data_IF_702507763571
#
_entry.id   IF_702507763571
#
_cell.length_a   1.000
_cell.length_b   1.000
_cell.length_c   1.000
_cell.angle_alpha   90.00
_cell.angle_beta   90.00
_cell.angle_gamma   90.00
#
_symmetry.space_group_name_H-M   'P 1'
#
loop_
_entity.id
_entity.type
_entity.pdbx_description
1 polymer ?
#
# COMPACT_ATOMS: atom_id res chain seq x y z
N UNK A 1 30.02 -17.08 9.19
CA UNK A 1 30.46 -15.76 9.50
C UNK A 1 30.58 -14.66 8.16
N UNK A 2 30.70 -13.83 7.99
CA UNK A 2 30.64 -12.90 6.80
C UNK A 2 31.86 -12.86 6.59
N UNK A 3 32.25 -13.34 5.68
CA UNK A 3 33.28 -13.31 5.13
C UNK A 3 34.07 -11.84 4.19
N UNK A 4 33.09 -10.90 4.40
CA UNK A 4 33.17 -9.43 3.90
C UNK A 4 33.39 -8.79 5.18
N UNK A 5 34.01 -7.46 5.56
CA UNK A 5 34.05 -6.69 6.09
C UNK A 5 34.27 -4.98 6.01
N UNK A 6 33.43 -4.40 6.94
CA UNK A 6 33.80 -3.01 6.76
C UNK A 6 34.27 -2.28 7.63
N UNK A 7 35.62 -1.08 7.75
CA UNK A 7 36.40 -1.07 8.49
C UNK A 7 35.59 0.35 8.87
N UNK A 8 35.23 1.14 10.07
CA UNK A 8 35.04 2.16 10.29
C UNK A 8 36.04 2.87 11.42
N UNK A 9 36.32 3.97 11.47
CA UNK A 9 37.19 4.21 12.50
C UNK A 9 36.89 5.79 12.83
N UNK A 10 36.88 5.73 14.06
CA UNK A 10 35.82 7.22 14.94
C UNK A 10 37.22 6.83 16.10
N UNK A 11 37.48 8.27 16.08
CA UNK A 11 38.64 8.73 17.30
C UNK A 11 39.94 7.97 17.56
N UNK A 12 40.64 7.44 16.13
CA UNK A 12 41.67 6.45 16.10
C UNK A 12 41.27 4.67 16.71
N UNK A 13 40.05 4.38 17.03
CA UNK A 13 39.45 3.45 17.21
C UNK A 13 39.00 2.77 15.56
N UNK A 14 39.40 1.21 15.67
CA UNK A 14 39.16 1.04 14.45
C UNK A 14 38.20 -0.25 14.88
N UNK A 15 37.01 -0.34 14.25
CA UNK A 15 35.69 -0.95 14.26
C UNK A 15 35.54 -1.83 12.60
N UNK A 16 35.66 -3.50 13.11
CA UNK A 16 35.10 -4.02 11.70
C UNK A 16 33.94 -4.39 12.01
N UNK A 17 33.25 -4.36 11.28
CA UNK A 17 31.70 -4.06 10.82
C UNK A 17 31.43 -5.97 9.88
N UNK A 18 30.63 -6.58 9.91
CA UNK A 18 30.30 -7.49 9.11
C UNK A 18 29.59 -6.98 8.35
N UNK A 19 30.04 -7.25 7.07
CA UNK A 19 29.07 -7.04 5.53
C UNK A 19 28.52 -8.36 5.21
N UNK A 20 27.03 -8.47 5.29
CA UNK A 20 26.41 -9.23 4.63
C UNK A 20 25.57 -9.22 3.33
N UNK A 21 25.57 -10.26 2.68
CA UNK A 21 24.99 -10.30 1.60
C UNK A 21 23.57 -11.04 1.40
N UNK A 22 22.29 -10.32 0.39
CA UNK A 22 21.26 -11.00 0.96
C UNK A 22 21.23 -11.81 -0.72
N UNK A 23 20.26 -12.43 -0.90
CA UNK A 23 20.17 -13.14 -2.75
C UNK A 23 19.77 -12.47 -3.42
N UNK A 24 19.51 -11.32 -3.87
CA UNK A 24 19.65 -9.74 -4.08
C UNK A 24 19.76 -8.47 -3.75
N UNK A 25 19.93 -7.64 -4.06
CA UNK A 25 20.62 -6.39 -3.94
C UNK A 25 21.47 -5.93 -2.79
N UNK A 26 21.55 -4.68 -2.27
CA UNK A 26 22.58 -4.14 -2.06
C UNK A 26 23.33 -4.87 -0.58
N UNK A 27 24.63 -5.40 -0.73
CA UNK A 27 25.23 -5.32 0.31
C UNK A 27 24.95 -4.43 1.90
N UNK A 28 24.57 -5.18 2.98
CA UNK A 28 24.35 -4.52 4.05
C UNK A 28 25.04 -4.31 5.07
N UNK A 29 25.80 -3.42 5.89
CA UNK A 29 27.09 -3.57 6.84
C UNK A 29 26.20 -3.45 8.78
N UNK A 30 26.41 -4.21 9.11
CA UNK A 30 25.60 -4.83 10.95
C UNK A 30 26.60 -3.75 11.84
N UNK A 31 25.49 -2.70 11.75
CA UNK A 31 25.80 -1.70 12.79
C UNK A 31 25.44 -2.21 14.16
N UNK A 32 24.98 -3.26 14.34
CA UNK A 32 24.26 -3.44 15.63
C UNK A 32 25.18 -3.92 17.31
N UNK A 33 26.52 -3.65 16.78
CA UNK A 33 27.59 -3.71 17.66
C UNK A 33 28.25 -2.38 17.86
N UNK A 34 27.43 -1.33 17.13
CA UNK A 34 28.26 -0.17 17.39
C UNK A 34 27.94 1.10 18.85
N UNK A 35 26.35 0.18 19.00
CA UNK A 35 25.49 1.16 20.11
C UNK A 35 26.36 0.53 21.49
N UNK A 36 26.87 -0.23 21.44
CA UNK A 36 27.71 -0.82 22.82
C UNK A 36 29.11 -0.13 22.68
N UNK A 37 29.49 0.00 21.67
CA UNK A 37 30.35 1.20 21.26
C UNK A 37 30.59 2.47 21.76
N UNK A 38 29.60 3.29 21.97
CA UNK A 38 29.20 4.58 22.07
C UNK A 38 28.70 5.23 20.93
N UNK A 39 28.33 4.49 20.06
CA UNK A 39 28.08 5.60 18.79
C UNK A 39 26.61 5.04 18.48
N UNK A 40 26.49 5.83 17.62
CA UNK A 40 25.01 5.53 16.77
C UNK A 40 25.02 5.80 15.75
N UNK A 41 24.08 5.79 14.50
CA UNK A 41 24.22 6.20 12.81
C UNK A 41 22.66 7.41 12.94
N UNK A 42 23.10 8.40 12.11
CA UNK A 42 22.26 9.60 12.31
C UNK A 42 21.83 9.33 10.18
N UNK A 43 20.56 8.72 10.31
CA UNK A 43 19.96 8.62 9.16
C UNK A 43 18.20 9.07 9.15
N UNK A 44 18.23 10.29 8.98
CA UNK A 44 16.99 10.46 9.58
C UNK A 44 16.15 10.39 7.95
N UNK A 45 14.87 9.56 8.07
CA UNK A 45 13.97 8.98 7.03
C UNK A 45 14.32 7.99 6.69
N UNK A 46 15.57 7.02 7.36
CA UNK A 46 15.95 5.46 6.92
C UNK A 46 16.51 5.46 5.67
N UNK A 47 17.23 6.33 5.07
CA UNK A 47 17.70 6.46 3.48
C UNK A 47 18.84 5.40 3.32
N UNK A 48 19.37 5.22 4.32
CA UNK A 48 20.44 3.91 4.11
C UNK A 48 20.62 2.86 5.17
N UNK A 49 19.64 3.21 5.71
CA UNK A 49 19.52 1.79 7.09
C UNK A 49 18.73 0.31 6.59
N UNK A 50 18.93 -0.46 6.22
CA UNK A 50 18.10 -1.89 6.01
C UNK A 50 17.57 -2.17 7.82
N UNK A 51 16.44 -1.94 7.86
CA UNK A 51 15.60 -2.48 8.88
C UNK A 51 15.56 -3.61 9.81
N UNK A 52 15.66 -4.57 8.17
CA UNK A 52 15.38 -6.30 8.55
C UNK A 52 15.11 -6.94 7.34
N UNK A 53 15.66 -8.12 7.55
CA UNK A 53 15.34 -9.28 6.68
C UNK A 53 14.25 -9.65 6.02
N UNK A 54 13.60 -9.67 4.96
CA UNK A 54 12.58 -10.36 4.35
C UNK A 54 13.16 -10.91 3.05
N UNK A 55 11.78 -11.87 2.97
CA UNK A 55 11.75 -12.64 1.83
C UNK A 55 10.13 -12.72 1.01
N UNK A 56 9.60 -11.60 1.34
CA UNK A 56 7.93 -11.38 0.74
C UNK A 56 8.27 -10.94 -0.62
N UNK A 57 9.04 -9.30 -0.71
CA UNK A 57 9.23 -8.48 -2.17
C UNK A 57 10.52 -8.17 -2.02
N UNK A 58 11.10 -7.87 -3.47
CA UNK A 58 12.16 -7.28 -4.10
C UNK A 58 11.92 -6.74 -5.01
N UNK A 59 12.60 -5.58 -4.67
CA UNK A 59 12.83 -4.23 -5.78
C UNK A 59 13.77 -3.77 -6.32
N UNK A 60 14.24 -3.75 -7.76
CA UNK A 60 15.51 -3.22 -7.93
C UNK A 60 14.66 -2.17 -9.08
N UNK A 61 15.30 -0.86 -8.16
CA UNK A 61 14.50 0.47 -8.71
C UNK A 61 15.04 0.80 -9.91
N UNK A 62 16.53 0.25 -10.19
CA UNK A 62 17.39 1.03 -11.35
C UNK A 62 16.63 0.13 -12.77
N UNK A 63 16.50 -1.24 -12.39
CA UNK A 63 16.03 -1.58 -13.36
C UNK A 63 14.85 -2.22 -13.95
N UNK A 64 13.96 -1.34 -12.84
CA UNK A 64 12.22 -1.75 -12.79
C UNK A 64 11.74 -3.19 -12.42
N UNK A 65 12.22 -3.55 -11.56
CA UNK A 65 11.63 -5.13 -10.96
C UNK A 65 10.79 -5.29 -9.96
N UNK A 66 10.28 -5.76 -9.74
CA UNK A 66 9.56 -5.57 -8.97
C UNK A 66 8.70 -7.59 -8.91
N UNK A 67 9.53 -8.32 -7.46
CA UNK A 67 8.92 -9.58 -7.51
C UNK A 67 8.61 -9.56 -6.49
N UNK A 68 7.74 -10.76 -6.18
CA UNK A 68 6.42 -11.07 -4.98
C UNK A 68 7.21 -12.83 -4.56
N UNK A 69 7.80 -12.88 -4.02
CA UNK A 69 8.43 -14.14 -3.61
C UNK A 69 9.16 -15.16 -4.54
N UNK A 70 9.76 -13.80 -5.64
CA UNK A 70 10.56 -13.84 -6.62
C UNK A 70 9.68 -14.00 -8.05
N UNK A 71 8.56 -14.17 -8.18
CA UNK A 71 7.74 -13.73 -9.05
C UNK A 71 7.35 -12.64 -9.74
N UNK A 72 7.54 -12.29 -11.09
CA UNK A 72 7.54 -10.70 -11.67
C UNK A 72 6.23 -10.51 -11.49
N UNK A 73 6.32 -8.81 -10.84
CA UNK A 73 4.84 -8.62 -11.01
C UNK A 73 4.09 -8.35 -12.18
N UNK A 74 4.24 -8.56 -13.08
CA UNK A 74 3.50 -8.48 -14.95
C UNK A 74 3.27 -9.93 -14.87
N UNK A 75 3.85 -10.69 -14.48
CA UNK A 75 3.86 -12.18 -14.89
C UNK A 75 2.58 -12.83 -14.25
N UNK A 76 2.60 -12.34 -12.54
CA UNK A 76 1.37 -12.01 -11.51
C UNK A 76 -0.48 -11.39 -11.88
N UNK A 77 0.27 -10.07 -12.66
CA UNK A 77 -0.92 -9.77 -12.84
C UNK A 77 -1.69 -10.36 -14.35
N UNK A 78 -0.66 -10.88 -15.23
CA UNK A 78 -1.29 -11.46 -16.44
C UNK A 78 -1.61 -12.64 -15.78
N UNK A 79 -1.46 -13.71 -14.82
CA UNK A 79 -1.67 -14.80 -14.96
C UNK A 79 -2.34 -15.64 -13.55
N UNK A 80 -2.54 -14.77 -12.93
CA UNK A 80 -2.63 -14.80 -11.16
C UNK A 80 -4.28 -13.90 -11.22
N UNK A 81 -4.47 -14.24 -10.15
CA UNK A 81 -5.66 -13.38 -9.76
C UNK A 81 -5.10 -13.22 -8.40
N UNK A 82 -6.00 -12.02 -7.49
CA UNK A 82 -5.92 -11.56 -6.12
C UNK A 82 -5.48 -12.05 -5.15
N UNK A 83 -6.39 -13.38 -4.70
CA UNK A 83 -6.60 -14.27 -3.76
C UNK A 83 -5.27 -15.31 -4.04
N UNK A 84 -5.01 -15.60 -5.46
CA UNK A 84 -3.46 -16.60 -5.44
C UNK A 84 -2.13 -15.44 -4.85
N UNK A 85 -2.80 -14.37 -5.45
CA UNK A 85 -1.43 -13.35 -4.97
C UNK A 85 -1.27 -13.63 -3.50
N UNK A 86 -2.34 -13.21 -2.61
CA UNK A 86 -2.39 -13.26 -0.98
C UNK A 86 -2.23 -14.79 -0.60
N UNK A 87 -2.29 -15.40 -1.61
CA UNK A 87 -2.00 -16.97 -0.62
C UNK A 87 -0.11 -17.02 -0.73
N UNK A 88 0.50 -16.53 -2.14
CA UNK A 88 1.71 -16.55 -2.31
C UNK A 88 2.01 -15.52 -1.05
N UNK A 89 1.85 -14.44 -0.71
CA UNK A 89 2.57 -13.42 0.20
C UNK A 89 2.55 -14.14 1.47
N UNK A 90 1.40 -14.41 1.78
CA UNK A 90 1.47 -15.22 3.82
C UNK A 90 2.15 -16.44 3.40
N UNK A 91 1.82 -17.71 2.02
CA UNK A 91 2.54 -19.15 2.23
C UNK A 91 4.49 -19.09 1.72
N UNK A 92 4.35 -18.14 0.69
CA UNK A 92 5.66 -17.71 0.29
C UNK A 92 5.58 -18.49 -0.73
N UNK A 93 4.94 -19.34 -1.14
CA UNK A 93 4.76 -20.31 -2.25
C UNK A 93 3.51 -20.29 -3.23
N UNK A 94 2.97 -20.75 -4.27
CA UNK A 94 2.29 -20.62 -5.25
C UNK A 94 1.40 -22.06 -4.25
N UNK A 95 0.11 -21.85 -4.41
CA UNK A 95 -1.24 -23.09 -3.89
C UNK A 95 -0.73 -24.06 -5.04
N UNK A 96 -1.04 -25.39 -4.84
CA UNK A 96 -1.81 -26.48 -5.36
C UNK A 96 -3.43 -26.26 -5.41
N UNK A 97 -4.00 -26.67 -5.94
CA UNK A 97 -5.46 -26.46 -6.27
C UNK A 97 -5.78 -26.42 -5.36
N UNK A 98 -5.82 -27.84 -4.70
CA UNK A 98 -6.73 -28.07 -3.48
C UNK A 98 -6.21 -27.02 -2.29
N UNK A 99 -5.19 -26.62 -1.90
CA UNK A 99 -4.86 -25.33 -1.00
C UNK A 99 -5.32 -24.25 -1.70
N UNK A 100 -5.05 -23.78 -3.05
CA UNK A 100 -5.83 -22.28 -3.56
C UNK A 100 -7.81 -22.68 -3.05
N UNK A 101 -8.06 -23.86 -3.80
CA UNK A 101 -9.81 -23.51 -2.91
C UNK A 101 -9.86 -23.08 -1.46
N UNK A 102 -9.16 -24.12 -0.80
CA UNK A 102 -9.27 -24.05 0.92
C UNK A 102 -8.92 -22.79 1.32
N UNK A 103 -8.26 -22.27 0.73
CA UNK A 103 -7.84 -20.84 0.64
C UNK A 103 -9.10 -19.79 0.72
N UNK A 104 -9.56 -20.27 -0.73
CA UNK A 104 -10.83 -19.07 -1.34
C UNK A 104 -11.82 -19.62 -0.34
N UNK A 105 -12.53 -20.84 -0.20
CA UNK A 105 -13.29 -21.43 0.80
C UNK A 105 -13.20 -20.46 1.98
N UNK A 106 -12.05 -20.56 2.35
CA UNK A 106 -11.76 -19.77 3.96
C UNK A 106 -11.76 -18.63 4.12
N UNK A 107 -11.81 -17.26 3.22
CA UNK A 107 -12.15 -16.05 3.15
C UNK A 107 -13.12 -15.93 2.50
N UNK A 108 -13.93 -16.43 1.68
CA UNK A 108 -14.94 -16.38 1.14
C UNK A 108 -16.26 -16.40 2.59
N UNK A 109 -15.89 -17.58 3.27
CA UNK A 109 -16.76 -18.16 4.73
C UNK A 109 -16.55 -16.85 5.98
N UNK A 110 -15.84 -15.92 5.61
CA UNK A 110 -15.25 -14.66 6.62
C UNK A 110 -15.77 -13.21 6.23
N UNK A 111 -16.44 -13.27 5.33
CA UNK A 111 -17.01 -12.27 4.11
C UNK A 111 -17.37 -10.72 5.03
N UNK A 112 -18.88 -11.68 5.81
CA UNK A 112 -19.56 -11.09 6.63
C UNK A 112 -18.84 -10.29 7.49
N UNK A 113 -18.86 -9.12 8.09
CA UNK A 113 -18.27 -8.19 9.34
C UNK A 113 -19.52 -8.70 10.91
N UNK A 114 -19.21 -8.36 11.98
CA UNK A 114 -20.56 -8.66 12.96
C UNK A 114 -21.34 -7.82 13.00
N UNK A 115 -23.03 -7.54 13.12
CA UNK A 115 -23.68 -6.31 12.92
C UNK A 115 -23.29 -5.25 13.90
N UNK A 116 -22.77 -5.25 15.05
CA UNK A 116 -22.16 -4.07 15.76
C UNK A 116 -21.07 -3.50 14.94
N UNK A 117 -19.91 -3.98 14.36
CA UNK A 117 -19.44 -3.65 13.28
C UNK A 117 -20.47 -2.58 11.97
N UNK A 118 -21.60 -2.79 11.34
CA UNK A 118 -22.31 -2.11 10.57
C UNK A 118 -22.63 -1.04 11.56
N UNK A 119 -22.95 -1.45 12.82
CA UNK A 119 -23.64 -0.30 13.85
C UNK A 119 -22.90 0.85 14.52
N UNK A 120 -21.36 0.26 14.29
CA UNK A 120 -20.20 1.49 14.48
C UNK A 120 -20.14 2.39 13.19
N UNK A 121 -20.65 2.34 11.95
CA UNK A 121 -20.70 3.28 11.08
C UNK A 121 -21.52 4.24 11.37
N UNK A 122 -22.28 4.12 12.09
CA UNK A 122 -23.79 5.07 12.58
C UNK A 122 -23.10 6.00 13.35
N UNK A 123 -21.37 6.03 14.25
CA UNK A 123 -21.41 7.13 15.00
C UNK A 123 -19.98 7.97 13.88
N UNK A 124 -20.19 7.47 12.75
CA UNK A 124 -19.53 8.82 12.29
C UNK A 124 -20.13 9.78 11.74
N UNK A 125 -19.37 10.88 11.10
CA UNK A 125 -20.20 12.13 10.08
C UNK A 125 -20.64 11.26 8.97
N UNK A 126 -21.88 12.19 8.37
CA UNK A 126 -22.08 11.49 7.06
C UNK A 126 -21.31 12.16 5.97
N UNK A 127 -20.69 13.07 6.52
CA UNK A 127 -19.57 13.93 5.41
C UNK A 127 -18.26 13.18 5.71
N UNK A 128 -17.83 11.73 6.56
CA UNK A 128 -16.71 11.37 7.07
C UNK A 128 -15.93 11.12 5.55
N UNK A 129 -14.44 11.23 5.53
CA UNK A 129 -13.20 10.85 4.39
C UNK A 129 -13.82 9.33 5.20
N UNK A 130 -14.06 8.42 3.93
CA UNK A 130 -14.01 6.61 3.45
C UNK A 130 -12.35 6.54 4.20
N UNK A 131 -11.37 7.24 3.97
CA UNK A 131 -10.64 6.29 4.67
C UNK A 131 -10.37 6.92 6.77
N UNK A 132 -11.01 7.67 6.75
CA UNK A 132 -11.16 7.85 8.44
C UNK A 132 -11.73 7.11 8.82
N UNK A 133 -12.87 6.56 8.08
CA UNK A 133 -13.72 5.47 8.43
C UNK A 133 -13.16 3.94 8.28
N UNK A 134 -12.64 3.91 7.56
CA UNK A 134 -11.55 2.69 7.06
C UNK A 134 -10.47 2.20 8.92
N UNK A 135 -9.83 3.73 9.02
CA UNK A 135 -8.90 3.69 9.76
C UNK A 135 -9.86 3.16 11.14
N UNK A 136 -10.81 4.19 11.45
CA UNK A 136 -11.80 4.02 12.95
C UNK A 136 -12.21 2.20 12.94
N UNK A 137 -12.80 1.66 11.87
CA UNK A 137 -13.44 0.59 11.78
C UNK A 137 -12.54 -0.16 12.06
N UNK A 138 -11.42 -0.40 11.42
CA UNK A 138 -10.38 -1.42 11.03
C UNK A 138 -9.80 -1.06 12.92
N UNK A 139 -9.28 -0.17 13.17
CA UNK A 139 -8.89 -0.13 14.75
C UNK A 139 -9.75 -0.93 15.76
N UNK A 140 -11.24 -0.49 15.80
CA UNK A 140 -12.14 -0.92 16.18
C UNK A 140 -12.57 -2.81 16.34
N UNK A 141 -11.91 -3.94 15.16
CA UNK A 141 -11.84 -4.87 14.70
C UNK A 141 -11.80 -5.96 15.99
N UNK A 142 -10.49 -5.30 16.54
CA UNK A 142 -9.71 -5.90 18.05
C UNK A 142 -10.88 -5.89 18.94
N UNK A 143 -11.97 -5.15 19.18
CA UNK A 143 -12.69 -5.96 20.42
C UNK A 143 -13.81 -6.57 19.69
N UNK A 144 -14.35 -6.88 19.18
CA UNK A 144 -14.65 -7.98 18.22
C UNK A 144 -13.98 -9.42 17.64
N UNK A 145 -13.14 -9.61 17.36
CA UNK A 145 -12.40 -10.17 16.99
C UNK A 145 -11.37 -10.81 18.61
N UNK A 146 -11.50 -10.27 19.85
CA UNK A 146 -10.67 -10.53 20.54
C UNK A 146 -10.18 -11.77 21.34
N UNK A 147 -10.79 -13.26 20.81
CA UNK A 147 -10.59 -14.27 20.70
C UNK A 147 -9.52 -14.63 20.30
N UNK A 148 -9.12 -13.70 19.09
CA UNK A 148 -7.67 -13.95 18.38
C UNK A 148 -6.43 -13.62 18.23
N UNK A 149 -6.40 -12.36 19.61
CA UNK A 149 -5.20 -11.10 19.49
C UNK A 149 -3.83 -11.88 19.80
N UNK A 150 -3.82 -13.41 20.67
CA UNK A 150 -2.42 -13.71 21.07
C UNK A 150 -1.25 -13.61 19.58
N UNK A 151 -0.88 -12.98 19.28
CA UNK A 151 0.09 -12.76 18.51
C UNK A 151 1.39 -13.68 18.36
N UNK A 152 1.73 -14.71 19.55
CA UNK A 152 2.40 -15.68 19.59
C UNK A 152 2.35 -17.08 19.57
N UNK A 153 0.69 -17.10 19.07
CA UNK A 153 -0.04 -17.83 18.29
C UNK A 153 -0.05 -17.66 17.08
N UNK A 154 1.37 -18.85 16.05
CA UNK A 154 0.93 -18.87 14.55
C UNK A 154 -0.48 -19.24 13.84
N UNK A 155 -1.72 -19.71 14.78
CA UNK A 155 -2.25 -20.27 14.19
C UNK A 155 -3.40 -18.95 14.65
N UNK A 156 -3.45 -18.31 15.74
CA UNK A 156 -4.63 -17.13 15.51
C UNK A 156 -3.81 -15.87 14.40
N UNK A 157 -2.68 -15.55 14.65
CA UNK A 157 -2.30 -14.55 13.24
C UNK A 157 -2.78 -15.35 12.01
N UNK A 158 -2.32 -16.00 12.14
CA UNK A 158 -2.89 -17.19 10.31
C UNK A 158 -4.45 -16.45 9.94
N UNK A 159 -5.12 -16.73 11.24
CA UNK A 159 -6.79 -16.46 11.33
C UNK A 159 -6.84 -14.91 11.32
N UNK A 160 -6.48 -14.40 11.78
CA UNK A 160 -6.07 -12.86 12.15
C UNK A 160 -5.95 -11.82 10.26
N UNK A 161 -5.17 -12.37 9.91
CA UNK A 161 -4.57 -12.43 8.44
C UNK A 161 -5.90 -12.77 7.59
N UNK A 162 -6.44 -14.25 7.66
CA UNK A 162 -7.89 -14.37 7.25
C UNK A 162 -8.57 -13.60 6.81
N UNK A 163 -9.14 -13.22 8.00
CA UNK A 163 -10.04 -12.22 8.77
C UNK A 163 -10.07 -10.83 8.08
N UNK A 164 -8.71 -9.81 8.12
CA UNK A 164 -8.40 -8.90 7.57
C UNK A 164 -8.35 -9.35 5.62
N UNK A 165 -7.90 -10.09 5.33
CA UNK A 165 -7.74 -9.76 3.67
C UNK A 165 -9.94 -10.37 3.24
N UNK A 166 -10.59 -11.27 3.83
CA UNK A 166 -11.84 -11.44 4.16
C UNK A 166 -12.82 -10.25 4.16
N UNK A 167 -12.25 -9.43 5.24
CA UNK A 167 -13.07 -8.03 5.52
C UNK A 167 -13.59 -6.84 5.37
N UNK A 168 -11.82 -6.46 4.69
CA UNK A 168 -11.11 -5.17 4.60
C UNK A 168 -12.54 -4.71 3.23
N UNK A 169 -12.82 -5.61 1.64
CA UNK A 169 -13.36 -5.24 1.37
C UNK A 169 -14.77 -5.00 1.48
N UNK A 170 -15.56 -5.66 2.62
CA UNK A 170 -16.76 -5.31 3.07
C UNK A 170 -17.13 -4.23 4.06
N UNK A 171 -15.82 -4.14 5.01
CA UNK A 171 -15.64 -2.52 5.13
C UNK A 171 -15.44 -1.38 4.51
N UNK A 172 -14.48 -1.79 3.20
CA UNK A 172 -14.17 -0.26 2.40
C UNK A 172 -15.48 0.14 1.33
N UNK A 173 -16.54 -1.10 1.38
CA UNK A 173 -17.54 -1.08 0.45
C UNK A 173 -18.97 -0.27 1.14
N UNK A 174 -18.85 -0.75 2.58
CA UNK A 174 -19.52 0.12 3.74
C UNK A 174 -19.23 1.80 3.70
N UNK A 175 -18.26 1.56 3.46
CA UNK A 175 -17.68 3.39 4.39
C UNK A 175 -18.38 4.21 2.43
N UNK A 176 -17.92 3.02 1.34
CA UNK A 176 -18.65 3.94 0.18
C UNK A 176 -19.98 4.36 0.44
N UNK A 177 -20.86 3.12 0.52
CA UNK A 177 -22.23 3.18 0.85
C UNK A 177 -23.18 4.34 1.89
N UNK A 178 -22.28 4.24 3.42
CA UNK A 178 -22.55 5.76 3.81
C UNK A 178 -22.07 6.73 3.51
N UNK A 179 -21.18 7.08 2.94
CA UNK A 179 -21.14 8.21 2.20
C UNK A 179 -22.40 8.70 0.83
N UNK A 180 -22.72 8.20 0.58
CA UNK A 180 -23.78 7.90 -0.73
C UNK A 180 -24.94 7.90 -0.07
N UNK A 181 -25.31 7.30 1.14
CA UNK A 181 -26.60 7.37 2.04
C UNK A 181 -27.37 6.40 0.97
N UNK A 182 -26.51 5.20 1.08
CA UNK A 182 -26.97 3.75 0.55
C UNK A 182 -27.33 2.61 1.33
N UNK A 183 -28.00 1.82 1.40
CA UNK A 183 -28.00 1.44 2.44
C UNK A 183 -26.66 -0.27 2.33
N UNK A 184 -26.36 -0.81 3.50
CA UNK A 184 -25.20 -1.57 3.30
C UNK A 184 -25.18 -2.77 2.39
N UNK A 185 -24.85 -3.66 1.02
CA UNK A 185 -24.57 -4.77 0.53
C UNK A 185 -23.92 -5.44 1.24
N UNK A 186 -24.29 -7.06 1.53
CA UNK A 186 -23.85 -8.02 2.05
C UNK A 186 -23.23 -8.99 0.76
N UNK A 187 -22.39 -9.63 1.18
CA UNK A 187 -21.32 -10.19 0.32
C UNK A 187 -21.84 -11.62 0.03
N UNK A 188 -21.52 -11.69 -1.24
CA UNK A 188 -22.15 -12.84 -2.04
C UNK A 188 -20.79 -13.74 -2.30
N UNK A 189 -21.58 -15.30 -1.61
CA UNK A 189 -20.24 -16.24 -1.95
C UNK A 189 -20.11 -17.18 -3.25
N UNK A 190 -20.82 -16.64 -4.13
CA UNK A 190 -20.86 -16.87 -5.67
C UNK A 190 -20.06 -16.30 -6.27
N UNK A 191 -19.97 -14.75 -5.83
CA UNK A 191 -18.90 -14.27 -6.71
C UNK A 191 -17.46 -14.28 -6.34
N UNK A 192 -16.84 -14.05 -7.38
CA UNK A 192 -15.15 -14.27 -7.07
C UNK A 192 -14.45 -12.13 -6.54
N UNK A 193 -13.17 -12.18 -5.68
CA UNK A 193 -13.55 -11.37 -4.89
C UNK A 193 -13.41 -10.16 -5.26
N UNK A 194 -13.46 -9.52 -6.35
CA UNK A 194 -13.32 -8.30 -7.33
C UNK A 194 -14.93 -8.08 -7.81
N UNK A 195 -15.19 -9.28 -7.94
CA UNK A 195 -16.98 -8.94 -8.37
C UNK A 195 -18.07 -8.88 -7.23
N UNK A 196 -17.44 -9.56 -6.24
CA UNK A 196 -17.96 -9.16 -4.92
C UNK A 196 -17.26 -7.27 -4.35
N UNK A 197 -16.61 -7.57 -4.41
CA UNK A 197 -16.40 -5.78 -3.94
C UNK A 197 -17.57 -4.73 -4.91
N UNK A 198 -17.07 -5.06 -6.50
CA UNK A 198 -17.92 -4.16 -7.08
C UNK A 198 -19.53 -4.64 -6.62
N UNK A 199 -20.58 -5.79 -6.60
CA UNK A 199 -21.31 -5.84 -6.42
C UNK A 199 -21.58 -4.53 -5.10
N UNK A 200 -20.77 -5.26 -3.96
CA UNK A 200 -21.18 -4.32 -2.49
C UNK A 200 -20.84 -3.26 -2.67
N UNK A 201 -19.94 -2.56 -3.67
CA UNK A 201 -20.14 -1.18 -3.65
C UNK A 201 -21.66 -0.32 -4.72
N UNK A 202 -21.46 -1.01 -5.73
CA UNK A 202 -22.48 -0.65 -6.97
C UNK A 202 -24.01 -0.80 -6.33
N UNK A 203 -24.31 -1.87 -6.42
CA UNK A 203 -25.73 -2.66 -6.45
C UNK A 203 -26.63 -2.21 -5.32
N UNK A 204 -27.66 -2.13 -5.99
CA UNK A 204 -29.69 -1.40 -4.62
C UNK A 204 -30.31 -2.13 -5.10
N UNK A 205 -31.18 -2.61 -3.57
CA UNK A 205 -32.37 -2.91 -3.77
C UNK A 205 -33.59 -2.87 -4.78
N UNK A 206 -33.00 -1.73 -5.35
CA UNK A 206 -34.31 -1.46 -6.76
C UNK A 206 -33.64 -2.15 -7.90
N UNK A 207 -33.18 -2.93 -8.08
CA UNK A 207 -32.49 -3.81 -9.34
C UNK A 207 -31.79 -4.72 -9.15
N UNK A 208 -31.35 -5.57 -10.61
CA UNK A 208 -30.43 -6.67 -10.22
C UNK A 208 -29.04 -5.80 -10.83
N UNK A 209 -28.13 -5.83 -9.74
CA UNK A 209 -26.65 -5.52 -10.30
C UNK A 209 -25.72 -6.58 -10.87
N UNK A 210 -25.43 -6.27 -12.62
CA UNK A 210 -24.87 -7.34 -13.15
C UNK A 210 -23.40 -6.65 -12.99
N UNK A 211 -22.67 -7.56 -12.40
CA UNK A 211 -20.91 -7.39 -12.66
C UNK A 211 -20.51 -7.69 -14.45
N UNK A 212 -19.51 -6.81 -14.53
CA UNK A 212 -19.11 -6.20 -16.15
C UNK A 212 -17.98 -7.08 -15.94
N UNK A 213 -17.52 -8.56 -16.35
CA UNK A 213 -16.13 -9.02 -16.13
C UNK A 213 -15.31 -8.45 -16.55
N UNK A 214 -14.56 -7.65 -17.45
CA UNK A 214 -13.96 -6.57 -17.57
C UNK A 214 -13.51 -5.69 -16.45
N UNK A 215 -15.27 -5.00 -15.90
CA UNK A 215 -14.59 -4.44 -14.85
C UNK A 215 -13.87 -5.28 -13.67
N UNK A 216 -14.11 -6.35 -12.96
CA UNK A 216 -14.12 -7.58 -12.55
C UNK A 216 -12.51 -7.81 -12.57
N UNK A 217 -11.99 -8.19 -13.71
CA UNK A 217 -10.87 -8.30 -13.79
C UNK A 217 -9.66 -7.37 -14.03
N UNK A 218 -10.38 -5.66 -14.39
CA UNK A 218 -9.49 -4.27 -14.01
C UNK A 218 -9.24 -4.30 -12.44
N UNK A 219 -10.02 -4.26 -11.57
CA UNK A 219 -10.15 -4.16 -9.99
C UNK A 219 -9.13 -5.54 -9.47
N UNK A 220 -9.39 -6.60 -9.76
CA UNK A 220 -8.41 -7.70 -9.61
C UNK A 220 -6.74 -7.20 -9.99
N UNK A 221 -7.01 -7.14 -10.96
CA UNK A 221 -5.20 -6.49 -11.25
C UNK A 221 -5.41 -4.81 -10.10
N UNK A 222 -5.72 -4.36 -10.01
CA UNK A 222 -5.34 -2.86 -9.27
C UNK A 222 -5.54 -3.63 -7.73
N UNK A 223 -6.03 -4.53 -7.42
CA UNK A 223 -5.80 -5.67 -6.02
C UNK A 223 -4.35 -6.02 -5.91
N UNK A 224 -3.65 -6.59 -7.34
CA UNK A 224 -2.75 -7.49 -7.62
C UNK A 224 -1.61 -6.44 -7.44
N UNK A 225 -1.78 -4.93 -8.19
CA UNK A 225 -0.46 -4.44 -8.33
C UNK A 225 -0.28 -3.53 -7.17
N UNK A 226 -1.22 -3.31 -5.97
CA UNK A 226 -1.06 -2.94 -4.85
C UNK A 226 -0.81 -3.62 -3.54
N UNK A 227 -0.71 -4.64 -3.76
CA UNK A 227 -0.89 -6.04 -2.82
C UNK A 227 0.28 -5.65 -2.17
N UNK A 228 1.58 -5.80 -2.30
CA UNK A 228 3.09 -5.24 -1.20
C UNK A 228 3.80 -4.31 -2.30
N UNK A 229 4.61 -3.78 -1.14
CA UNK A 229 5.73 -3.16 -1.71
C UNK A 229 6.81 -2.82 -1.14
N UNK A 230 7.33 -3.44 -0.30
CA UNK A 230 8.41 -4.22 0.14
C UNK A 230 8.21 -2.83 1.36
N UNK A 231 9.27 -2.29 2.03
CA UNK A 231 9.52 -1.75 3.66
C UNK A 231 9.50 0.08 3.14
N UNK A 232 8.35 0.09 2.37
CA UNK A 232 7.47 1.89 2.79
C UNK A 232 7.14 2.01 3.88
N UNK A 233 6.71 3.33 3.88
CA UNK A 233 6.09 4.02 5.23
C UNK A 233 5.40 3.13 5.40
N UNK A 234 4.68 2.47 5.12
CA UNK A 234 3.03 2.14 5.69
C UNK A 234 3.69 0.86 6.00
N UNK A 235 4.31 0.00 5.69
CA UNK A 235 4.41 -1.09 5.91
C UNK A 235 5.60 -1.32 7.11
N UNK A 236 6.62 -0.02 7.26
CA UNK A 236 7.88 0.28 8.11
C UNK A 236 6.40 0.68 9.61
N UNK A 237 5.29 1.14 9.56
CA UNK A 237 4.64 1.28 10.71
C UNK A 237 3.55 -0.09 11.15
N UNK A 238 3.36 -0.45 10.20
CA UNK A 238 2.80 -1.85 10.79
C UNK A 238 3.46 -2.88 11.49
N UNK A 239 5.06 -3.03 10.70
CA UNK A 239 5.66 -3.26 11.37
C UNK A 239 6.41 -2.93 12.84
N UNK A 240 6.19 -1.79 12.97
CA UNK A 240 6.81 -1.09 14.26
C UNK A 240 6.10 -1.11 14.94
N UNK A 241 4.84 -0.89 14.47
CA UNK A 241 3.63 -0.92 15.99
C UNK A 241 3.62 -2.49 16.25
N UNK A 242 3.48 -3.59 15.50
CA UNK A 242 3.76 -4.97 15.52
C UNK A 242 4.62 -5.43 16.81
N UNK A 243 5.89 -4.59 16.37
CA UNK A 243 7.23 -4.78 17.42
C UNK A 243 6.47 -4.76 19.04
N UNK A 244 6.13 -3.73 19.25
CA UNK A 244 5.80 -3.74 20.58
C UNK A 244 4.82 -4.72 20.96
N UNK A 245 4.20 -5.52 20.03
CA UNK A 245 3.48 -6.80 20.76
C UNK A 245 1.95 -6.08 20.80
N UNK A 246 1.86 -5.18 19.49
CA UNK A 246 0.43 -4.64 19.16
C UNK A 246 -0.54 -5.82 18.66
N UNK A 247 -2.31 -5.92 18.60
CA UNK A 247 -3.08 -6.48 17.94
C UNK A 247 -2.22 -6.55 16.38
N UNK A 248 -3.13 -7.47 15.42
CA UNK A 248 -2.64 -7.41 13.84
C UNK A 248 -4.01 -6.29 13.41
N UNK A 249 -5.12 -5.55 13.90
CA UNK A 249 -6.37 -5.05 13.85
C UNK A 249 -5.42 -3.57 14.17
N UNK A 250 -5.13 -3.42 15.15
CA UNK A 250 -4.42 -1.84 15.64
C UNK A 250 -2.91 -1.53 14.88
N UNK A 251 -2.06 -2.82 14.29
CA UNK A 251 -1.34 -2.49 13.61
C UNK A 251 -1.42 -2.21 12.16
N UNK A 252 -3.06 -2.88 11.55
CA UNK A 252 -3.26 -2.61 9.60
C UNK A 252 -3.84 -0.96 10.21
N UNK A 253 -4.66 -0.52 11.25
CA UNK A 253 -5.12 0.72 11.21
C UNK A 253 -4.25 1.30 11.20
N UNK A 254 -2.74 1.60 11.95
CA UNK A 254 -1.98 2.54 11.60
C UNK A 254 -1.18 2.21 10.43
N UNK A 255 -1.09 0.92 9.62
CA UNK A 255 -0.99 1.05 8.53
C UNK A 255 -1.72 1.80 7.65
N UNK A 256 -2.84 1.73 7.32
CA UNK A 256 -3.99 2.87 7.08
C UNK A 256 -4.22 3.99 7.36
N UNK A 257 -3.84 4.43 8.75
CA UNK A 257 -2.93 5.95 8.48
C UNK A 257 -1.73 6.51 8.29
N UNK A 258 -0.71 5.46 7.86
CA UNK A 258 0.50 5.93 7.44
C UNK A 258 0.12 5.98 5.86
N UNK A 259 -0.90 4.91 4.97
CA UNK A 259 -0.83 5.13 3.93
C UNK A 259 -2.16 6.58 3.62
N UNK A 260 -3.03 7.19 4.30
CA UNK A 260 -3.50 8.18 4.37
C UNK A 260 -2.94 9.20 3.70
N UNK A 261 -1.36 9.66 4.56
CA UNK A 261 -0.69 10.53 4.58
C UNK A 261 -0.62 10.79 2.35
N UNK A 262 -0.28 12.33 2.30
CA UNK A 262 -0.74 12.88 1.12
C UNK A 262 0.73 12.54 0.34
N UNK A 263 1.88 12.18 0.97
CA UNK A 263 3.26 11.95 0.85
C UNK A 263 3.28 10.23 0.30
N UNK A 264 2.26 9.70 0.87
CA UNK A 264 2.64 8.12 0.63
C UNK A 264 1.01 7.66 -0.43
N UNK A 265 -0.05 7.04 0.01
CA UNK A 265 -1.03 7.03 -0.49
C UNK A 265 -2.17 7.71 -1.01
N UNK A 266 -2.13 9.03 -0.85
CA UNK A 266 -2.89 9.93 -1.34
C UNK A 266 -2.82 10.70 -2.57
N UNK A 267 -1.54 9.75 -3.57
CA UNK A 267 -0.51 10.02 -4.89
C UNK A 267 -1.97 10.47 -5.74
N UNK A 268 -2.62 9.17 -5.85
CA UNK A 268 -4.14 8.82 -6.77
C UNK A 268 -4.97 9.76 -6.40
N UNK A 269 -5.08 10.40 -5.46
CA UNK A 269 -6.18 11.19 -5.20
C UNK A 269 -6.35 12.35 -5.93
N UNK A 270 -4.45 12.94 -5.74
CA UNK A 270 -3.79 13.95 -5.95
C UNK A 270 -3.45 14.43 -7.74
N UNK A 271 -3.17 12.79 -8.08
CA UNK A 271 -3.07 13.06 -9.18
C UNK A 271 -4.64 13.28 -9.89
N UNK A 272 -5.41 12.98 -9.45
CA UNK A 272 -6.84 12.95 -10.44
C UNK A 272 -7.42 14.61 -10.38
N UNK A 273 -7.34 15.38 -9.24
CA UNK A 273 -7.00 16.36 -8.87
C UNK A 273 -6.52 17.57 -9.35
N UNK A 274 -5.33 16.95 -9.67
CA UNK A 274 -4.26 17.57 -10.79
C UNK A 274 -4.87 17.48 -12.33
N UNK A 275 -5.24 16.33 -12.72
CA UNK A 275 -5.71 16.25 -14.00
C UNK A 275 -6.71 17.10 -14.36
N UNK A 276 -7.86 17.04 -13.20
CA UNK A 276 -9.27 18.27 -13.39
C UNK A 276 -8.40 19.79 -13.23
N UNK A 277 -7.90 19.93 -12.51
CA UNK A 277 -7.49 21.48 -11.93
C UNK A 277 -6.64 21.84 -13.90
N UNK A 278 -5.69 20.72 -14.34
CA UNK A 278 -5.77 21.26 -15.50
C UNK A 278 -7.01 21.40 -16.68
N UNK A 279 -7.59 20.43 -16.77
CA UNK A 279 -9.25 20.73 -17.45
C UNK A 279 -9.14 19.95 -18.73
N UNK A 280 -7.98 20.58 -19.50
CA UNK A 280 -7.79 20.69 -20.97
C UNK A 280 -6.69 20.31 -21.72
N UNK A 281 -6.79 19.89 -22.80
CA UNK A 281 -5.14 19.83 -23.55
C UNK A 281 -4.53 21.03 -23.72
N UNK A 282 -5.07 21.99 -24.10
CA UNK A 282 -4.72 23.12 -24.34
C UNK A 282 -3.86 24.23 -23.19
N UNK A 283 -4.24 23.81 -21.97
CA UNK A 283 -3.63 24.10 -20.32
C UNK A 283 -2.70 23.10 -20.32
N UNK A 284 -2.40 21.79 -21.05
CA UNK A 284 -1.21 21.34 -20.62
C UNK A 284 0.23 21.94 -20.53
N UNK A 285 0.29 23.13 -21.38
CA UNK A 285 1.80 23.74 -21.57
C UNK A 285 2.12 24.79 -20.46
N UNK A 286 0.97 25.27 -19.98
CA UNK A 286 0.89 25.99 -19.13
C UNK A 286 1.11 25.25 -17.41
N UNK A 287 0.80 24.15 -17.00
CA UNK A 287 1.09 23.15 -15.87
C UNK A 287 2.28 22.54 -16.21
N UNK A 288 2.82 22.59 -17.31
CA UNK A 288 4.41 21.63 -17.42
C UNK A 288 4.87 23.18 -17.23
N UNK A 289 5.04 24.26 -17.76
CA UNK A 289 6.06 25.27 -17.27
C UNK A 289 6.22 25.69 -15.86
N UNK A 290 4.90 25.32 -15.36
CA UNK A 290 4.42 25.20 -13.66
C UNK A 290 5.47 24.53 -12.93
N UNK A 291 5.17 23.08 -13.68
CA UNK A 291 6.24 22.08 -12.88
C UNK A 291 7.42 22.32 -12.77
N UNK A 292 8.36 22.91 -14.09
CA UNK A 292 9.56 23.16 -14.31
C UNK A 292 10.25 24.27 -13.56
N UNK A 293 9.01 25.40 -13.09
CA UNK A 293 9.92 26.18 -12.05
C UNK A 293 9.80 26.07 -10.60
N UNK A 294 10.98 26.40 -10.06
CA UNK A 294 11.71 25.83 -9.29
C UNK A 294 10.80 27.02 -8.31
N UNK A 295 10.13 28.26 -8.02
CA UNK A 295 9.92 28.97 -7.23
C UNK A 295 8.16 28.43 -7.11
N UNK A 296 7.66 27.89 -8.33
CA UNK A 296 6.48 27.45 -8.25
C UNK A 296 5.91 25.89 -7.36
N UNK A 297 5.39 25.70 -6.33
CA UNK A 297 5.02 25.06 -5.44
C UNK A 297 3.98 23.47 -6.30
N UNK A 298 3.64 23.85 -7.46
CA UNK A 298 3.02 23.08 -8.42
C UNK A 298 3.99 21.46 -8.75
N UNK A 299 3.35 20.32 -8.41
CA UNK A 299 4.00 19.17 -9.26
C UNK A 299 3.29 18.60 -10.11
N UNK A 300 3.77 17.79 -10.53
CA UNK A 300 2.99 16.36 -11.43
C UNK A 300 2.69 15.45 -10.62
N UNK A 301 1.82 15.40 -10.23
CA UNK A 301 1.08 14.12 -9.19
C UNK A 301 0.88 12.68 -10.36
N UNK A 302 1.56 11.45 -9.53
CA UNK A 302 0.98 10.05 -10.52
C UNK A 302 2.45 10.06 -11.12
N UNK A 303 3.53 10.97 -11.23
CA UNK A 303 4.69 11.06 -12.00
C UNK A 303 5.60 10.94 -11.04
N UNK A 304 7.15 10.14 -11.61
CA UNK A 304 8.42 9.93 -10.53
C UNK A 304 7.81 9.11 -9.71
N UNK A 305 8.67 8.06 -9.31
CA UNK A 305 8.80 7.37 -7.87
C UNK A 305 9.81 7.37 -6.99
N UNK A 306 9.90 7.30 -5.43
CA UNK A 306 11.15 7.14 -4.90
C UNK A 306 11.80 6.10 -4.70
N UNK A 307 11.20 4.87 -5.14
CA UNK A 307 12.45 3.70 -5.84
C UNK A 307 12.66 3.46 -7.21
N UNK A 308 11.58 3.43 -8.03
CA UNK A 308 11.81 3.22 -9.59
C UNK A 308 12.60 4.50 -10.55
N UNK A 309 13.43 4.45 -11.06
CA UNK A 309 14.27 5.18 -11.41
C UNK A 309 14.03 5.15 -13.17
N UNK A 310 13.73 4.14 -13.73
CA UNK A 310 13.50 4.75 -15.25
C UNK A 310 12.22 4.13 -15.96
N UNK A 311 11.21 3.22 -14.91
CA UNK A 311 9.80 2.76 -15.19
C UNK A 311 9.42 2.07 -13.97
N UNK A 312 8.35 2.11 -13.67
CA UNK A 312 7.29 1.84 -12.73
C UNK A 312 6.97 0.20 -14.00
N UNK A 313 7.19 -1.08 -13.11
CA UNK A 313 6.94 -1.96 -14.13
C UNK A 313 5.16 -2.64 -14.00
N UNK A 314 4.44 -1.96 -13.01
CA UNK A 314 3.03 -2.16 -12.74
C UNK A 314 2.45 -1.09 -13.55
N UNK A 315 3.36 0.19 -13.86
CA UNK A 315 2.14 1.06 -15.00
C UNK A 315 2.06 0.53 -16.54
N UNK A 316 2.88 -0.45 -16.75
CA UNK A 316 2.61 -1.27 -17.85
C UNK A 316 1.31 -1.79 -18.12
N UNK A 317 0.68 -2.94 -16.84
CA UNK A 317 -0.18 -3.49 -17.18
C UNK A 317 -1.52 -2.85 -16.53
N UNK A 318 -1.12 -1.62 -16.00
CA UNK A 318 -2.12 -0.73 -15.84
C UNK A 318 -2.42 0.31 -16.79
N UNK A 319 -1.37 0.39 -17.72
CA UNK A 319 -2.13 1.05 -18.76
C UNK A 319 -3.01 0.10 -20.25
N UNK A 320 -2.51 -0.94 -20.11
CA UNK A 320 -3.63 -1.91 -21.17
C UNK A 320 -4.50 -1.88 -20.24
N UNK A 321 -4.51 -2.25 -19.31
CA UNK A 321 -5.89 -2.23 -18.65
C UNK A 321 -6.71 -1.28 -18.42
N UNK A 322 -6.35 -0.20 -18.51
CA UNK A 322 -7.47 1.32 -18.66
C UNK A 322 -7.61 1.54 -19.82
N UNK A 323 -7.01 1.01 -21.09
CA UNK A 323 -7.72 1.18 -22.42
C UNK A 323 -8.70 -0.24 -22.35
N UNK A 324 -8.71 -1.16 -21.79
CA UNK A 324 -9.64 -2.17 -21.57
C UNK A 324 -10.73 -1.78 -21.43
N UNK A 325 -11.05 -1.32 -20.07
CA UNK A 325 -11.80 -0.79 -18.91
C UNK A 325 -12.95 0.97 -19.86
N UNK A 326 -12.18 1.56 -20.82
CA UNK A 326 -12.58 2.61 -21.03
C UNK A 326 -13.15 2.40 -22.36
N UNK A 327 -12.93 1.03 -23.54
CA UNK A 327 -13.19 0.54 -24.70
C UNK A 327 -14.96 -0.23 -23.74
N UNK A 328 -14.83 -0.88 -22.45
CA UNK A 328 -16.06 -1.62 -22.43
C UNK A 328 -16.79 -0.39 -21.81
N UNK A 329 -16.91 0.40 -21.46
CA UNK A 329 -17.58 1.21 -21.16
C UNK A 329 -17.94 2.70 -21.93
N UNK A 330 -17.27 2.16 -23.04
CA UNK A 330 -17.78 3.07 -24.17
C UNK A 330 -17.71 4.88 -24.03
N UNK A 331 -16.76 5.26 -22.94
CA UNK A 331 -16.41 6.18 -22.65
C UNK A 331 -15.45 7.28 -23.49
N UNK A 332 -15.86 8.65 -23.38
CA UNK A 332 -15.19 9.72 -23.91
C UNK A 332 -15.14 10.50 -22.53
N UNK A 333 -13.83 10.16 -22.16
CA UNK A 333 -13.85 11.48 -20.94
C UNK A 333 -12.71 12.45 -21.36
N UNK A 334 -12.67 13.78 -21.99
CA UNK A 334 -11.93 14.17 -21.79
C UNK A 334 -10.65 14.72 -20.85
N UNK A 335 -11.04 14.17 -19.62
CA UNK A 335 -9.63 14.07 -19.00
C UNK A 335 -8.87 12.88 -19.00
N UNK A 336 -9.53 11.83 -19.43
CA UNK A 336 -8.26 11.06 -20.58
C UNK A 336 -7.28 11.60 -21.33
N UNK A 337 -8.04 12.41 -22.26
CA UNK A 337 -7.09 13.26 -23.59
C UNK A 337 -6.20 14.06 -22.48
N UNK A 338 -6.71 14.58 -21.40
CA UNK A 338 -5.39 15.75 -20.65
C UNK A 338 -4.41 14.20 -20.30
N UNK A 339 -4.71 13.07 -19.80
CA UNK A 339 -3.83 12.36 -19.09
C UNK A 339 -3.39 11.70 -20.13
N UNK A 340 -3.61 11.30 -21.39
CA UNK A 340 -2.78 11.08 -22.47
C UNK A 340 -1.99 11.64 -22.84
N UNK A 341 -2.31 12.94 -23.38
CA UNK A 341 -1.24 14.05 -23.85
C UNK A 341 -0.12 14.41 -22.77
N UNK A 342 -0.04 14.68 -21.53
CA UNK A 342 0.45 14.74 -20.65
C UNK A 342 1.52 13.38 -20.17
N UNK A 343 0.80 12.04 -20.19
CA UNK A 343 2.01 10.74 -20.29
C UNK A 343 2.81 11.24 -21.56
N UNK A 344 2.07 11.63 -22.78
CA UNK A 344 3.27 11.65 -24.06
C UNK A 344 4.15 12.97 -23.63
N UNK A 345 3.78 14.20 -23.20
CA UNK A 345 4.75 15.11 -22.74
C UNK A 345 5.92 14.44 -22.22
N UNK A 346 5.28 13.97 -20.62
CA UNK A 346 6.33 13.68 -19.94
C UNK A 346 7.25 12.51 -19.82
N UNK A 347 7.23 11.68 -21.38
CA UNK A 347 8.04 10.72 -21.96
C UNK A 347 8.64 11.51 -23.17
N UNK A 348 8.46 12.63 -23.75
CA UNK A 348 9.01 13.38 -24.70
C UNK A 348 10.10 14.77 -24.12
N UNK A 349 9.66 15.26 -23.20
CA UNK A 349 10.07 16.48 -22.63
C UNK A 349 11.49 16.23 -22.11
N UNK A 350 12.63 16.88 -22.58
CA UNK A 350 13.53 16.24 -21.88
C UNK A 350 14.12 16.63 -20.35
N UNK A 351 13.25 17.67 -19.93
CA UNK A 351 13.31 18.03 -18.48
C UNK A 351 12.68 16.51 -17.58
N UNK A 352 11.62 16.07 -18.13
CA UNK A 352 10.91 14.54 -17.76
C UNK A 352 12.23 13.74 -17.20
N UNK A 353 12.35 13.27 -18.78
CA UNK A 353 13.63 12.54 -19.08
C UNK A 353 14.35 12.36 -18.31
N UNK A 354 15.20 13.76 -17.69
CA UNK A 354 16.27 13.70 -17.38
C UNK A 354 16.19 13.79 -15.58
N UNK A 355 14.96 14.26 -15.11
CA UNK A 355 14.64 14.23 -13.68
C UNK A 355 13.69 12.69 -13.70
N UNK A 356 13.27 11.95 -14.28
CA UNK A 356 13.03 10.97 -14.52
C UNK A 356 11.72 10.59 -14.19
N UNK A 357 10.64 11.34 -14.62
CA UNK A 357 9.40 11.85 -13.83
C UNK A 357 8.60 11.07 -15.11
N UNK A 358 8.90 9.76 -15.00
CA UNK A 358 7.57 9.06 -15.84
C UNK A 358 6.50 8.71 -14.71
N UNK A 359 5.05 8.59 -15.28
CA UNK A 359 3.58 7.74 -15.04
C UNK A 359 4.00 6.75 -14.27
N UNK A 360 3.65 6.91 -13.03
CA UNK A 360 3.14 5.37 -12.69
C UNK A 360 1.97 4.80 -11.62
N UNK A 361 2.31 3.48 -11.31
CA UNK A 361 0.64 3.20 -11.43
C UNK A 361 0.06 3.72 -10.64
N UNK A 362 -0.56 4.97 -9.94
CA UNK A 362 -1.43 5.66 -9.26
C UNK A 362 -1.88 6.66 -10.41
N UNK A 363 -1.18 6.77 -11.64
CA UNK A 363 -1.79 7.81 -12.43
C UNK A 363 -2.62 6.77 -13.35
N UNK A 364 -2.65 5.84 -13.43
CA UNK A 364 -3.27 4.85 -14.12
C UNK A 364 -4.88 4.35 -13.43
N UNK A 365 -4.62 4.09 -11.81
CA UNK A 365 -5.27 3.70 -11.18
C UNK A 365 -6.61 4.40 -10.90
N UNK A 366 -5.95 5.76 -10.94
CA UNK A 366 -6.58 6.76 -10.63
C UNK A 366 -7.79 6.94 -11.90
N UNK A 367 -7.23 7.18 -12.75
CA UNK A 367 -8.29 6.93 -14.02
C UNK A 367 -9.35 5.64 -14.27
N UNK A 368 -8.86 4.40 -14.21
CA UNK A 368 -9.69 3.19 -14.32
C UNK A 368 -10.99 3.52 -13.27
N UNK A 369 -10.54 3.70 -11.77
CA UNK A 369 -11.10 3.86 -10.51
C UNK A 369 -12.93 5.07 -10.99
N UNK A 370 -11.89 6.02 -11.61
CA UNK A 370 -13.40 6.88 -11.87
C UNK A 370 -13.62 6.48 -12.89
N UNK A 371 -13.23 5.74 -14.36
CA UNK A 371 -14.11 5.44 -14.96
C UNK A 371 -15.30 4.44 -14.98
N UNK A 372 -14.96 3.69 -13.76
CA UNK A 372 -15.96 2.58 -12.84
C UNK A 372 -16.51 3.09 -12.35
N UNK A 373 -16.75 4.78 -12.10
CA UNK A 373 -17.72 5.32 -11.30
C UNK A 373 -17.26 5.54 -10.20
N UNK A 374 -16.11 4.90 -9.70
CA UNK A 374 -15.41 4.75 -7.73
C UNK A 374 -15.32 6.55 -7.81
N UNK A 375 -15.92 6.95 -6.63
CA UNK A 375 -15.40 8.40 -6.03
C UNK A 375 -13.41 8.43 -5.44
N UNK A 376 -13.17 9.92 -6.11
CA UNK A 376 -12.12 9.83 -5.72
C UNK A 376 -11.59 9.25 -4.23
N UNK A 377 -12.68 9.93 -3.33
CA UNK A 377 -12.08 9.79 -1.60
C UNK A 377 -12.28 8.25 -1.60
N UNK A 378 -12.16 7.36 -2.47
CA UNK A 378 -12.71 5.88 -2.37
C UNK A 378 -11.03 5.50 -2.69
N UNK A 379 -10.48 6.56 -3.38
CA UNK A 379 -9.29 5.23 -4.11
C UNK A 379 -8.33 5.06 -3.03
N UNK A 380 -7.63 5.86 -1.86
CA UNK A 380 -6.74 5.48 -1.18
C UNK A 380 -7.05 4.05 -0.31
N UNK A 381 -8.72 3.78 -0.01
CA UNK A 381 -9.23 3.06 0.16
C UNK A 381 -9.13 1.56 -0.32
N UNK A 382 -8.88 1.47 -1.83
CA UNK A 382 -9.21 0.87 -2.25
C UNK A 382 -7.76 0.10 -2.34
N UNK A 383 -6.72 0.79 -2.00
CA UNK A 383 -5.27 0.86 -1.78
C UNK A 383 -4.60 0.27 -0.23
N UNK A 384 -5.43 0.80 0.42
CA UNK A 384 -5.26 0.22 1.42
C UNK A 384 -5.69 -1.08 1.77
N UNK A 385 -6.71 -1.61 1.11
CA UNK A 385 -7.85 -3.04 1.75
C UNK A 385 -6.86 -3.97 0.85
N UNK A 386 -6.41 -3.43 -0.60
CA UNK A 386 -5.37 -4.05 -2.03
C UNK A 386 -4.10 -4.66 -0.90
N UNK A 387 -3.65 -3.36 0.33
CA UNK A 387 -2.12 -3.36 0.38
C UNK A 387 -2.37 -4.33 1.72
N UNK A 388 -3.37 -4.50 2.43
CA UNK A 388 -3.58 -5.47 3.50
C UNK A 388 -2.62 -6.53 3.57
N UNK A 389 -3.07 -7.48 2.17
CA UNK A 389 -2.19 -8.64 2.29
C UNK A 389 -0.57 -8.32 2.94
N UNK A 390 0.18 -7.81 2.05
CA UNK A 390 1.43 -7.37 2.03
C UNK A 390 1.69 -6.71 3.45
N UNK A 391 1.01 -6.19 4.41
CA UNK A 391 1.18 -5.47 5.59
C UNK A 391 0.65 -6.72 6.43
N UNK A 392 -0.17 -7.40 6.47
CA UNK A 392 -0.22 -8.46 7.22
C UNK A 392 0.98 -9.69 7.19
N UNK A 393 1.15 -9.92 5.98
CA UNK A 393 2.71 -11.00 5.81
C UNK A 393 4.13 -10.22 6.30
N UNK A 394 4.22 -9.26 6.04
CA UNK A 394 5.33 -8.46 6.78
C UNK A 394 5.42 -8.29 8.18
N UNK A 395 4.19 -8.36 8.50
CA UNK A 395 3.70 -8.11 9.90
C UNK A 395 4.26 -9.93 10.50
N UNK A 396 3.66 -11.15 9.77
CA UNK A 396 3.94 -12.41 10.43
C UNK A 396 5.08 -12.61 10.10
N UNK A 397 5.85 -12.20 8.87
CA UNK A 397 7.28 -12.58 8.91
C UNK A 397 8.44 -11.79 10.15
N UNK A 398 8.00 -10.68 10.40
CA UNK A 398 8.61 -10.18 11.49
C UNK A 398 8.47 -10.99 13.00
N UNK A 399 7.40 -11.12 13.43
CA UNK A 399 6.55 -11.38 14.50
C UNK A 399 7.75 -13.71 14.46
N UNK A 400 7.31 -14.24 13.30
CA UNK A 400 7.99 -15.58 13.21
C UNK A 400 9.75 -15.63 13.25
N UNK A 401 10.18 -13.97 13.25
CA UNK A 401 11.70 -14.18 13.43
C UNK A 401 12.29 -14.19 14.52
N UNK A 402 12.50 -15.13 14.78
CA UNK A 402 13.39 -15.90 16.22
C UNK A 402 14.43 -14.87 16.96
N UNK A 403 14.63 -13.87 16.27
CA UNK A 403 15.38 -12.69 16.89
C UNK A 403 14.72 -11.28 16.81
N UNK A 404 13.60 -11.67 16.95
CA UNK A 404 12.62 -10.19 16.58
C UNK A 404 12.69 -9.32 17.72
N UNK A 405 12.80 -8.30 17.85
CA UNK A 405 12.88 -6.91 18.92
C UNK A 405 12.14 -5.89 18.63
N UNK A 406 11.77 -5.13 19.49
CA UNK A 406 11.16 -4.02 19.67
C UNK A 406 12.02 -3.19 19.32
N UNK A 407 11.07 -2.50 18.09
CA UNK A 407 11.61 -1.40 17.37
C UNK A 407 11.89 0.14 18.33
N UNK A 408 12.92 0.68 18.43
CA UNK A 408 13.18 1.68 19.48
C UNK A 408 13.99 2.57 19.22
N UNK A 409 14.54 3.50 17.99
CA UNK A 409 15.34 3.81 17.15
C UNK A 409 15.84 4.71 18.16
N UNK A 410 16.91 5.89 18.04
CA UNK A 410 17.61 7.00 19.25
C UNK A 410 17.49 8.10 18.37
N UNK A 411 18.13 9.33 18.62
CA UNK A 411 17.93 10.11 18.52
C UNK A 411 19.07 11.26 18.82
N UNK A 412 19.13 12.00 17.93
CA UNK A 412 20.57 13.16 18.11
C UNK A 412 19.92 14.51 19.03
N UNK A 413 19.96 14.36 20.65
CA UNK A 413 19.59 15.63 20.80
C UNK A 413 20.35 16.70 20.83
N UNK A 414 19.90 17.51 20.61
CA UNK A 414 19.91 19.50 19.82
C UNK A 414 19.33 20.47 21.33
N UNK A 415 18.45 19.56 21.90
CA UNK A 415 17.50 20.75 23.22
C UNK A 415 18.56 21.07 23.95
N UNK A 416 17.84 22.28 25.10
CA UNK A 416 18.27 22.36 26.26
C UNK A 416 19.24 21.62 26.79
N UNK A 417 20.67 21.81 27.47
CA UNK A 417 20.85 20.48 28.26
C UNK A 417 20.27 20.90 29.82
N UNK A 418 20.74 20.33 30.97
CA UNK A 418 19.60 20.19 32.56
C UNK A 418 19.85 22.13 32.78
N UNK A 419 18.89 22.60 33.38
CA UNK A 419 18.25 23.92 33.76
C UNK A 419 17.45 23.69 34.60
N UNK A 420 17.79 24.56 35.62
CA UNK A 420 16.50 24.34 36.63
C UNK A 420 15.37 25.11 36.72
N UNK A 421 14.67 24.13 37.54
CA UNK A 421 12.76 24.75 37.26
C UNK A 421 12.65 25.93 38.05
N UNK A 422 12.39 27.39 37.92
CA UNK A 422 11.97 28.28 38.32
C UNK A 422 10.78 28.30 38.30
N UNK A 423 10.13 28.02 39.76
CA UNK A 423 8.48 28.21 40.01
C UNK A 423 8.13 29.74 39.78
N UNK A 424 6.74 29.82 39.04
CA UNK A 424 6.49 31.49 39.11
C UNK A 424 5.35 31.22 40.16
N UNK A 425 5.34 30.53 41.18
CA UNK A 425 4.37 30.39 41.74
C UNK A 425 5.20 30.94 43.22
#
# INVERSE_FOLDING_TARGET
>A
MADKKAVVQIDGKTFELPIYAGTAGTDVIDVRTLGQQGYFTFDPGFMSTGSCESKITYIDGDNGVLLHRGYPIEQLAEKSNYLETCYLLLEGELPTEQQYQDFVKTITRHTMVHEKIAAFFQGFRVDAHPMAMLCGVVGAMSSFYHSDLDINDPMQRKRSAHRLIAKLPTIAAMAYKYTVGQPFVYPRNDLSYSENFLHMMFSVPAEEYKVSPVLAKAMDRIFMLHADHEQNASTSTVRLAGSSGANPYACIAAGVASLWGPAHGGANEACLKMLQQIGSVDRIPEFVARAKDKNDSFRLMGFGHRVYKNFDPRAKVMRETCHEVLSELNIKDPLLDVAMELERIALSDPYFIEKKLYPNVDFYSGIILKAIGIPTSMFTVIFAMSRTVGWISHWDEMLSDKGHKIGRPRQLYTGYTARDYVSKK
#
